data_IF_643640879751
#
_entry.id   IF_643640879751
#
_cell.length_a   1.000
_cell.length_b   1.000
_cell.length_c   1.000
_cell.angle_alpha   90.00
_cell.angle_beta   90.00
_cell.angle_gamma   90.00
#
_symmetry.space_group_name_H-M   'P 1'
#
loop_
_entity.id
_entity.type
_entity.pdbx_description
1 polymer ?
#
# COMPACT_ATOMS: atom_id res chain seq x y z
N UNK A 1 -42.90 2.63 26.00
CA UNK A 1 -42.06 3.58 24.35
C UNK A 1 -40.90 2.73 24.57
N UNK A 2 -40.53 2.40 25.68
CA UNK A 2 -38.66 2.03 26.05
C UNK A 2 -37.76 0.78 25.07
N UNK A 3 -39.17 -0.11 24.89
CA UNK A 3 -38.95 -1.63 24.23
C UNK A 3 -39.14 -1.24 22.57
N UNK A 4 -39.67 -0.37 21.86
CA UNK A 4 -39.58 0.21 20.37
C UNK A 4 -38.43 0.91 20.02
N UNK A 5 -37.81 1.38 21.31
CA UNK A 5 -36.43 2.23 20.76
C UNK A 5 -35.25 1.53 21.25
N UNK A 6 -35.64 0.07 21.87
CA UNK A 6 -34.35 -0.97 22.12
C UNK A 6 -34.30 -1.96 21.01
N UNK A 7 -35.62 -1.97 20.23
CA UNK A 7 -35.88 -2.82 19.27
C UNK A 7 -35.06 -2.24 18.10
N UNK A 8 -35.55 -1.20 17.41
CA UNK A 8 -34.97 -0.48 16.72
C UNK A 8 -33.60 -0.40 16.72
N UNK A 9 -33.01 0.02 18.02
CA UNK A 9 -31.64 -0.01 18.03
C UNK A 9 -30.61 -1.50 17.49
N UNK A 10 -31.33 -2.39 17.84
CA UNK A 10 -30.69 -3.88 18.15
C UNK A 10 -31.24 -4.52 16.30
N UNK A 11 -31.77 -3.94 15.58
CA UNK A 11 -32.38 -4.02 14.16
C UNK A 11 -31.31 -3.26 13.45
N UNK A 12 -31.16 -2.49 13.51
CA UNK A 12 -30.34 -1.37 12.68
C UNK A 12 -28.77 -2.09 12.93
N UNK A 13 -27.99 -2.11 14.22
CA UNK A 13 -27.18 -2.74 14.79
C UNK A 13 -26.06 -3.64 13.42
N UNK A 14 -26.88 -4.99 13.42
CA UNK A 14 -26.00 -5.87 12.25
C UNK A 14 -25.78 -4.85 10.99
N UNK A 15 -26.63 -4.55 10.17
CA UNK A 15 -26.26 -3.56 8.96
C UNK A 15 -25.13 -2.44 9.60
N UNK A 16 -25.17 -1.55 10.83
CA UNK A 16 -23.66 -0.83 11.12
C UNK A 16 -23.18 -1.25 11.07
N UNK A 17 -22.98 -2.33 12.08
CA UNK A 17 -21.46 -3.26 11.92
C UNK A 17 -20.86 -4.04 11.06
N UNK A 18 -21.48 -4.36 9.58
CA UNK A 18 -21.05 -4.64 8.46
C UNK A 18 -20.70 -3.73 7.39
N UNK A 19 -21.13 -2.52 7.87
CA UNK A 19 -21.46 -0.68 7.16
C UNK A 19 -19.68 -0.58 7.67
N UNK A 20 -19.94 -1.01 9.04
CA UNK A 20 -18.36 -0.25 9.18
C UNK A 20 -17.31 -0.66 9.10
N UNK A 21 -17.23 -2.42 9.18
CA UNK A 21 -16.30 -3.76 8.97
C UNK A 21 -16.12 -3.47 7.21
N UNK A 22 -17.22 -3.13 6.56
CA UNK A 22 -16.76 -2.78 5.14
C UNK A 22 -15.88 -1.52 4.89
N UNK A 23 -16.16 -0.58 5.56
CA UNK A 23 -15.61 0.93 5.38
C UNK A 23 -13.68 0.35 5.85
N UNK A 24 -13.86 -0.21 7.15
CA UNK A 24 -12.21 -0.56 7.89
C UNK A 24 -11.70 -0.86 6.54
N UNK A 25 -12.23 -2.41 5.65
CA UNK A 25 -11.39 -3.11 4.43
C UNK A 25 -11.07 -2.22 3.45
N UNK A 26 -12.08 -1.79 2.97
CA UNK A 26 -11.97 -0.47 1.68
C UNK A 26 -11.14 0.33 2.23
N UNK A 27 -10.55 0.81 3.37
CA UNK A 27 -10.18 1.98 3.45
C UNK A 27 -8.55 1.32 4.07
N UNK A 28 -8.66 0.07 4.63
CA UNK A 28 -7.06 -0.35 4.70
C UNK A 28 -6.52 -0.50 3.27
N UNK A 29 -7.47 -1.02 2.57
CA UNK A 29 -6.52 -1.95 1.05
C UNK A 29 -6.74 -0.19 0.28
N UNK A 30 -7.33 0.93 0.33
CA UNK A 30 -6.75 2.38 -0.25
C UNK A 30 -5.62 2.37 0.18
N UNK A 31 -5.24 2.26 1.65
CA UNK A 31 -4.35 2.82 2.36
C UNK A 31 -3.19 1.68 2.17
N UNK A 32 -3.08 0.92 2.27
CA UNK A 32 -2.24 -0.23 1.52
C UNK A 32 -1.43 0.27 0.16
N UNK A 33 -2.25 -0.10 -0.73
CA UNK A 33 -1.57 0.65 -2.03
C UNK A 33 -0.93 1.78 -2.20
N UNK A 34 -1.14 2.95 -1.19
CA UNK A 34 -0.26 4.21 -0.90
C UNK A 34 0.92 3.72 -0.59
N UNK A 35 1.18 2.53 0.62
CA UNK A 35 1.96 2.38 1.25
C UNK A 35 3.12 1.47 0.31
N UNK A 36 2.74 0.59 -0.42
CA UNK A 36 3.61 0.11 -1.41
C UNK A 36 4.10 0.69 -2.56
N UNK A 37 3.34 1.41 -2.74
CA UNK A 37 4.16 2.99 -4.00
C UNK A 37 5.30 3.39 -3.27
N UNK A 38 5.05 3.89 -2.10
CA UNK A 38 6.60 4.43 -1.57
C UNK A 38 7.47 3.46 -1.00
N UNK A 39 7.13 2.69 -1.09
CA UNK A 39 8.45 1.68 -0.66
C UNK A 39 8.69 1.67 -1.84
N UNK A 40 8.37 0.94 -2.80
CA UNK A 40 9.10 0.50 -4.29
C UNK A 40 9.38 1.79 -4.57
N UNK A 41 9.28 2.78 -4.56
CA UNK A 41 10.24 4.78 -4.89
C UNK A 41 11.08 4.57 -4.09
N UNK A 42 11.56 4.29 -3.17
CA UNK A 42 12.61 4.30 -2.07
C UNK A 42 13.59 3.36 -2.79
N UNK A 43 13.54 1.93 -3.04
CA UNK A 43 14.26 0.66 -3.54
C UNK A 43 14.65 1.13 -4.88
N UNK A 44 14.09 1.64 -6.10
CA UNK A 44 14.42 2.00 -6.98
C UNK A 44 15.54 3.17 -7.02
N UNK A 45 15.32 4.14 -6.25
CA UNK A 45 15.92 5.73 -5.74
C UNK A 45 17.38 4.65 -5.51
N UNK A 46 17.33 4.16 -4.72
CA UNK A 46 18.64 3.29 -3.87
C UNK A 46 18.80 2.71 -4.86
N UNK A 47 18.48 1.71 -5.81
CA UNK A 47 18.89 1.18 -6.54
C UNK A 47 19.52 1.49 -7.78
N UNK A 48 19.36 2.75 -8.19
CA UNK A 48 19.81 3.82 -8.89
C UNK A 48 20.98 4.43 -8.72
N UNK A 49 21.31 4.66 -7.32
CA UNK A 49 22.03 5.55 -6.47
C UNK A 49 23.60 4.44 -6.55
N UNK A 50 23.31 2.95 -6.43
CA UNK A 50 23.69 1.77 -6.49
C UNK A 50 24.58 1.79 -7.73
N UNK A 51 23.76 1.45 -8.77
CA UNK A 51 23.97 1.12 -10.29
C UNK A 51 24.71 2.89 -10.82
N UNK A 52 24.91 3.93 -10.08
CA UNK A 52 25.20 5.15 -10.95
C UNK A 52 26.45 5.11 -10.22
N UNK A 53 27.06 4.46 -8.79
CA UNK A 53 28.26 4.23 -8.23
C UNK A 53 29.29 2.90 -8.93
N UNK A 54 28.01 1.86 -9.63
CA UNK A 54 29.48 0.97 -10.04
C UNK A 54 29.71 1.21 -11.13
N UNK A 55 31.67 1.49 -11.08
CA UNK A 55 31.83 1.17 -12.16
C UNK A 55 31.63 0.99 -13.32
N UNK A 56 31.70 1.45 -14.50
CA UNK A 56 31.33 1.07 -15.72
C UNK A 56 32.46 -0.18 -16.14
N UNK A 57 31.80 -1.38 -16.56
CA UNK A 57 32.77 -2.45 -16.77
C UNK A 57 34.18 -1.57 -18.05
N UNK A 58 35.22 -1.82 -17.65
CA UNK A 58 35.78 -1.56 -18.20
C UNK A 58 35.86 -2.39 -19.74
N UNK A 59 35.63 -1.75 -20.60
CA UNK A 59 35.50 -2.22 -22.07
C UNK A 59 37.28 -2.68 -22.39
N UNK A 60 37.41 -4.57 -22.14
CA UNK A 60 38.58 -4.91 -22.75
C UNK A 60 38.35 -4.99 -24.74
N UNK A 61 38.82 -3.96 -25.12
CA UNK A 61 38.93 -3.32 -26.56
C UNK A 61 40.21 -4.02 -26.56
N UNK A 62 40.98 -5.05 -26.75
CA UNK A 62 42.30 -5.01 -26.97
C UNK A 62 42.59 -4.14 -28.32
N UNK A 63 43.77 -2.88 -28.14
CA UNK A 63 44.17 -2.32 -29.16
C UNK A 63 44.79 -3.17 -30.44
N UNK A 64 44.33 -2.92 -31.43
CA UNK A 64 44.11 -4.14 -32.76
C UNK A 64 45.64 -2.65 -33.34
N UNK A 65 46.92 -3.68 -33.56
CA UNK A 65 47.35 -3.10 -34.22
C UNK A 65 47.20 -3.78 -36.27
#
# INVERSE_FOLDING_TARGET
MEGYWAALIWSILPTLVVSVLFFFILRGIIRMDRTERRVYAKLEAEQRRKRAQAPAPEDPRPASP
#
